data_IF_076584305237
#
_entry.id   IF_076584305237
#
_cell.length_a   1.000
_cell.length_b   1.000
_cell.length_c   1.000
_cell.angle_alpha   90.00
_cell.angle_beta   90.00
_cell.angle_gamma   90.00
#
_symmetry.space_group_name_H-M   'P 1'
#
loop_
_entity.id
_entity.type
_entity.pdbx_description
1 polymer ?
#
# COMPACT_ATOMS: atom_id res chain seq x y z
N UNK A 1 -11.45 -10.82 1.28
CA UNK A 1 -10.76 -10.97 0.34
C UNK A 1 -10.47 -12.23 0.19
N UNK A 2 -10.40 -13.18 0.19
CA UNK A 2 -10.05 -14.47 -0.65
C UNK A 2 -11.80 -15.22 -0.21
N UNK A 3 -12.29 -14.90 0.65
CA UNK A 3 -14.08 -15.23 0.78
C UNK A 3 -14.64 -14.56 0.08
N UNK A 4 -14.30 -13.41 -0.66
CA UNK A 4 -15.11 -12.57 -1.88
C UNK A 4 -14.87 -13.33 -2.56
N UNK A 5 -13.97 -14.17 -3.25
CA UNK A 5 -13.19 -14.63 -4.46
C UNK A 5 -11.91 -13.96 -5.26
N UNK A 6 -11.64 -12.95 -4.55
CA UNK A 6 -10.41 -12.44 -5.04
C UNK A 6 -8.84 -13.25 -5.05
N UNK A 7 -8.39 -12.68 -5.94
CA UNK A 7 -6.96 -14.00 -5.78
C UNK A 7 -6.42 -13.10 -4.63
N UNK A 8 -5.46 -13.57 -3.95
CA UNK A 8 -5.12 -12.76 -2.81
C UNK A 8 -3.12 -13.75 -2.45
N UNK A 9 -2.24 -13.35 -2.56
CA UNK A 9 -0.79 -13.34 -2.48
C UNK A 9 -0.48 -13.10 -1.02
N UNK A 10 0.22 -13.49 0.03
CA UNK A 10 1.00 -13.30 0.99
C UNK A 10 2.00 -13.45 0.96
N UNK A 11 2.84 -12.46 1.65
CA UNK A 11 4.34 -12.42 2.06
C UNK A 11 4.82 -12.11 3.33
N UNK A 12 5.66 -13.26 4.00
CA UNK A 12 6.11 -12.74 5.47
C UNK A 12 7.33 -13.44 5.28
N UNK A 13 8.26 -13.06 6.64
CA UNK A 13 9.47 -13.64 6.75
C UNK A 13 8.99 -14.99 7.29
N UNK A 14 8.19 -15.00 7.95
CA UNK A 14 7.53 -16.14 9.51
C UNK A 14 6.50 -17.14 8.45
N UNK A 15 7.33 -18.16 8.66
CA UNK A 15 7.04 -19.43 7.87
C UNK A 15 5.90 -19.92 8.69
N UNK A 16 5.64 -19.90 10.19
CA UNK A 16 4.62 -20.31 11.17
C UNK A 16 4.02 -19.41 11.17
N UNK A 17 3.85 -18.00 10.66
CA UNK A 17 2.58 -17.38 10.89
C UNK A 17 1.99 -17.13 8.95
N UNK A 18 2.38 -17.61 8.61
CA UNK A 18 1.88 -18.04 6.98
C UNK A 18 1.48 -19.58 6.71
N UNK A 19 1.49 -19.99 8.29
CA UNK A 19 1.06 -21.65 8.04
C UNK A 19 -0.75 -21.58 8.16
N UNK A 20 -0.99 -22.51 7.21
CA UNK A 20 -2.40 -22.72 7.21
C UNK A 20 -3.00 -21.56 6.19
N UNK A 21 -2.48 -20.54 5.64
CA UNK A 21 -2.72 -19.37 4.79
C UNK A 21 -3.03 -19.72 3.46
N UNK A 22 -2.26 -21.13 2.73
CA UNK A 22 -2.29 -21.55 1.69
C UNK A 22 -3.79 -21.84 1.24
N UNK A 23 -4.88 -22.30 1.99
CA UNK A 23 -6.39 -22.74 1.68
C UNK A 23 -7.06 -21.23 1.13
N UNK A 24 -6.32 -19.43 2.15
CA UNK A 24 -7.00 -18.72 1.39
C UNK A 24 -6.18 -18.16 -0.06
N UNK A 25 -4.99 -18.49 -0.36
CA UNK A 25 -4.40 -17.78 -1.39
C UNK A 25 -2.89 -18.18 -1.91
N UNK A 26 -2.30 -17.47 -2.46
CA UNK A 26 -0.54 -17.75 -3.04
C UNK A 26 -0.13 -17.17 -1.32
N UNK A 27 0.84 -18.06 -1.01
CA UNK A 27 2.01 -17.64 0.47
C UNK A 27 3.16 -17.59 -0.08
N UNK A 28 4.25 -17.12 0.18
CA UNK A 28 5.41 -16.76 -0.08
C UNK A 28 6.14 -15.91 1.05
N UNK A 29 7.15 -17.27 1.70
CA UNK A 29 8.03 -16.89 2.73
C UNK A 29 9.08 -16.50 2.08
N UNK A 30 9.68 -15.08 2.35
CA UNK A 30 10.45 -14.09 2.40
C UNK A 30 10.52 -13.01 2.81
N UNK A 31 12.29 -12.91 3.71
CA UNK A 31 12.77 -11.75 3.77
C UNK A 31 12.50 -10.50 2.95
N UNK A 32 11.61 -9.75 3.05
CA UNK A 32 11.25 -8.49 2.09
C UNK A 32 12.11 -6.89 2.30
N UNK A 33 12.92 -7.17 3.74
CA UNK A 33 13.67 -6.16 3.98
C UNK A 33 15.37 -6.30 3.94
N UNK A 34 15.98 -8.05 4.01
CA UNK A 34 17.09 -8.04 3.47
C UNK A 34 17.16 -8.75 2.64
N UNK A 35 16.32 -9.73 1.91
CA UNK A 35 15.96 -10.32 0.63
C UNK A 35 15.64 -9.75 -0.52
N UNK A 36 15.95 -10.55 -1.36
CA UNK A 36 15.11 -10.06 -3.09
C UNK A 36 13.60 -9.78 -2.60
N UNK A 37 13.21 -8.84 -3.59
CA UNK A 37 11.47 -8.52 -3.64
C UNK A 37 11.18 -9.85 -4.31
N UNK A 38 10.47 -10.57 -3.58
CA UNK A 38 9.99 -11.77 -4.65
C UNK A 38 8.61 -11.83 -5.62
N UNK A 39 8.62 -10.36 -5.54
CA UNK A 39 7.47 -10.18 -6.54
C UNK A 39 7.58 -9.87 -8.06
N UNK A 40 8.69 -9.79 -7.89
CA UNK A 40 9.27 -8.89 -9.41
C UNK A 40 8.69 -9.52 -10.37
N UNK A 41 8.15 -8.17 -11.27
CA UNK A 41 7.40 -8.47 -12.29
C UNK A 41 5.69 -8.88 -12.13
N UNK A 42 5.24 -8.95 -11.23
CA UNK A 42 4.04 -9.47 -10.92
C UNK A 42 3.62 -7.87 -10.44
N UNK A 43 1.92 -7.85 -11.27
CA UNK A 43 1.29 -6.49 -10.92
C UNK A 43 -0.23 -7.38 -10.13
N UNK A 44 -0.80 -6.15 -9.18
CA UNK A 44 -1.77 -6.34 -8.45
C UNK A 44 -3.08 -5.21 -8.69
N UNK A 45 -4.06 -5.68 -8.53
CA UNK A 45 -5.00 -4.97 -8.38
C UNK A 45 -5.31 -3.56 -7.49
N UNK A 46 -5.00 -4.75 -6.32
CA UNK A 46 -4.60 -4.16 -5.26
C UNK A 46 -3.32 -4.39 -4.13
N UNK A 47 -3.15 -3.25 -3.76
CA UNK A 47 -1.90 -4.05 -2.50
C UNK A 47 -1.94 -3.03 -1.30
N UNK A 48 -2.36 -3.68 -0.11
CA UNK A 48 -2.74 -3.75 1.35
C UNK A 48 -1.31 -3.69 2.17
N UNK A 49 -1.06 -2.60 2.87
CA UNK A 49 -0.06 -3.26 3.94
C UNK A 49 -0.31 -2.34 5.29
N UNK A 50 -0.60 -3.37 6.32
CA UNK A 50 -1.64 -3.30 8.03
C UNK A 50 -0.38 -3.21 8.52
N UNK A 51 0.03 -2.37 9.74
CA UNK A 51 0.60 -2.59 10.71
C UNK A 51 2.37 -2.81 10.67
N UNK A 52 2.81 -2.45 9.10
CA UNK A 52 4.16 -2.86 8.59
C UNK A 52 4.11 -1.25 8.20
N UNK A 53 6.10 -1.48 8.49
CA UNK A 53 6.58 -0.17 7.94
C UNK A 53 8.52 -0.55 7.58
N UNK A 54 8.26 -0.53 6.35
CA UNK A 54 9.93 -0.81 5.84
C UNK A 54 9.62 0.32 4.77
N UNK A 55 10.77 1.53 4.55
CA UNK A 55 10.47 2.78 3.71
C UNK A 55 11.49 2.27 2.68
N UNK A 56 12.21 1.70 2.89
CA UNK A 56 12.78 1.16 1.50
C UNK A 56 12.06 -0.04 0.11
N UNK A 57 11.34 -0.45 1.02
CA UNK A 57 10.01 -0.99 0.32
C UNK A 57 9.06 -0.56 -0.90
N UNK A 58 8.94 1.11 -0.55
CA UNK A 58 7.60 1.59 -1.30
C UNK A 58 7.63 1.86 -2.58
N UNK A 59 9.09 1.90 -3.48
CA UNK A 59 9.06 1.62 -4.72
C UNK A 59 8.60 0.61 -5.16
N UNK A 60 9.18 -0.55 -4.69
CA UNK A 60 8.18 -2.00 -4.76
C UNK A 60 7.35 -2.17 -4.61
N UNK A 61 6.50 -1.94 -3.60
CA UNK A 61 5.44 -1.80 -3.21
C UNK A 61 3.78 -1.18 -4.32
N UNK A 62 5.01 0.18 -4.67
CA UNK A 62 4.06 1.24 -5.52
C UNK A 62 4.27 0.70 -6.85
N UNK A 63 5.10 0.03 -7.19
CA UNK A 63 5.52 -0.69 -8.90
C UNK A 63 4.65 -1.91 -9.09
N UNK A 64 4.49 -2.64 -7.75
CA UNK A 64 3.46 -3.85 -7.69
C UNK A 64 2.20 -3.86 -8.05
N UNK A 65 1.72 -2.15 -7.75
CA UNK A 65 0.17 -1.88 -8.89
C UNK A 65 0.23 -1.73 -9.92
N UNK A 66 -1.01 -2.83 -10.35
CA UNK A 66 -1.57 -2.24 -12.07
C UNK A 66 -1.60 -1.03 -12.17
N UNK A 67 -2.28 -0.73 -13.64
CA UNK A 67 -2.97 0.98 -14.08
C UNK A 67 -4.29 0.69 -13.43
N UNK A 68 -5.19 1.49 -12.50
CA UNK A 68 -5.90 1.68 -11.91
C UNK A 68 -5.93 0.98 -10.65
N UNK A 69 -4.74 0.08 -10.26
CA UNK A 69 -4.65 -0.71 -9.04
C UNK A 69 -4.72 0.68 -7.97
N UNK A 70 -5.29 -0.04 -7.03
CA UNK A 70 -5.60 0.78 -5.39
C UNK A 70 -4.25 -0.03 -4.39
N UNK A 71 -3.86 1.45 -3.72
CA UNK A 71 -3.05 0.74 -2.60
C UNK A 71 -4.04 1.01 -1.26
N UNK A 72 -3.58 0.49 -0.52
CA UNK A 72 -4.18 0.76 1.09
C UNK A 72 -3.69 0.47 1.86
N UNK A 73 -2.88 1.54 2.63
CA UNK A 73 -2.17 1.67 3.74
C UNK A 73 -2.45 2.01 4.76
N UNK A 74 -2.31 1.79 6.06
CA UNK A 74 -2.22 1.96 7.53
C UNK A 74 -0.97 1.42 8.25
N UNK A 75 -0.44 2.41 9.29
CA UNK A 75 0.47 2.03 10.48
C UNK A 75 0.47 3.53 11.18
N UNK A 76 1.70 2.87 12.18
CA UNK A 76 1.64 4.33 13.84
C UNK A 76 2.32 5.27 12.99
N UNK A 77 1.76 6.31 13.39
CA UNK A 77 2.35 7.37 12.86
C UNK A 77 2.78 8.35 14.38
N UNK A 78 3.82 9.30 14.34
CA UNK A 78 4.28 10.28 15.17
C UNK A 78 3.30 10.62 16.74
N UNK A 79 3.62 10.30 17.42
CA UNK A 79 2.72 10.78 18.86
C UNK A 79 2.54 9.28 19.38
N UNK A 80 2.84 8.28 18.49
CA UNK A 80 2.61 6.66 18.99
C UNK A 80 3.54 6.65 20.11
N UNK A 81 4.61 6.93 20.28
CA UNK A 81 5.85 6.90 20.87
C UNK A 81 4.94 7.29 22.50
N UNK A 82 4.28 8.51 22.58
CA UNK A 82 4.04 9.05 24.32
C UNK A 82 2.84 7.95 25.02
N UNK A 83 2.20 6.81 24.14
CA UNK A 83 1.20 5.81 24.72
C UNK A 83 1.51 4.70 24.53
N UNK A 84 2.19 4.26 24.13
CA UNK A 84 2.63 2.53 23.83
C UNK A 84 3.61 2.43 23.01
N UNK A 85 3.69 1.18 22.52
CA UNK A 85 4.34 0.73 20.83
C UNK A 85 3.62 0.67 19.93
N UNK A 86 4.10 0.71 18.48
CA UNK A 86 5.69 0.62 18.34
C UNK A 86 6.12 2.33 19.10
N UNK A 87 7.11 2.75 19.51
CA UNK A 87 7.84 3.74 19.99
C UNK A 87 8.84 4.45 19.57
N UNK A 88 9.85 3.65 18.30
CA UNK A 88 11.19 4.18 17.74
C UNK A 88 10.69 4.82 17.11
N UNK A 89 11.20 5.90 16.09
CA UNK A 89 10.68 6.54 15.13
C UNK A 89 10.86 5.93 13.84
N UNK A 90 11.74 5.17 13.63
CA UNK A 90 11.56 4.71 12.36
C UNK A 90 10.32 3.61 11.79
N UNK A 91 9.75 3.43 13.10
CA UNK A 91 8.51 2.84 12.54
C UNK A 91 7.35 3.65 13.10
N UNK A 92 7.42 4.54 13.03
CA UNK A 92 6.59 5.77 13.26
C UNK A 92 6.45 6.51 11.98
N UNK A 93 5.19 6.76 10.97
CA UNK A 93 5.15 7.85 10.12
C UNK A 93 4.99 9.22 10.85
N UNK A 94 6.06 9.66 9.71
CA UNK A 94 6.27 11.20 9.95
C UNK A 94 4.84 11.88 9.71
N UNK A 95 4.17 13.14 9.78
CA UNK A 95 3.15 13.85 9.73
C UNK A 95 3.26 13.98 7.68
N UNK A 96 2.23 13.42 7.15
CA UNK A 96 1.89 13.61 5.58
C UNK A 96 2.76 12.39 4.98
N UNK A 97 3.66 11.49 5.67
CA UNK A 97 4.99 10.64 5.07
C UNK A 97 4.00 10.21 4.09
N UNK A 98 2.57 9.17 4.56
CA UNK A 98 2.16 8.73 3.18
C UNK A 98 0.88 9.50 1.64
N UNK A 99 1.35 10.95 2.37
CA UNK A 99 0.93 11.96 1.00
C UNK A 99 2.11 12.08 0.39
N UNK A 100 3.21 12.15 0.69
CA UNK A 100 5.00 12.28 -0.23
C UNK A 100 5.22 11.20 -0.74
N UNK A 101 4.72 9.45 0.03
CA UNK A 101 5.04 8.21 -0.78
C UNK A 101 3.88 8.41 -1.95
N UNK A 102 2.92 8.62 -1.67
CA UNK A 102 1.98 8.58 -2.85
C UNK A 102 2.14 9.76 -3.95
N UNK A 103 3.14 10.56 -3.81
CA UNK A 103 2.91 11.36 -5.25
C UNK A 103 2.98 10.56 -6.42
N UNK A 104 1.72 11.80 -7.29
CA UNK A 104 1.74 10.69 -8.53
C UNK A 104 0.24 10.02 -8.70
N UNK A 105 -0.23 9.55 -7.39
CA UNK A 105 -1.55 8.72 -7.38
C UNK A 105 -2.28 9.62 -7.18
N UNK A 106 -3.75 9.46 -7.17
CA UNK A 106 -4.75 10.01 -6.48
C UNK A 106 -5.54 9.86 -5.81
N UNK A 107 -5.37 10.41 -4.65
CA UNK A 107 -5.64 10.28 -3.13
C UNK A 107 -7.15 9.97 -2.91
N UNK A 108 -8.02 8.99 -2.38
CA UNK A 108 -9.01 8.89 -2.39
C UNK A 108 -9.48 9.11 -0.68
N UNK A 109 -8.25 8.58 -0.30
CA UNK A 109 -8.54 9.08 1.36
C UNK A 109 -7.65 9.30 2.40
N UNK A 110 -6.98 10.07 3.09
CA UNK A 110 -5.70 10.19 3.93
C UNK A 110 -6.53 10.38 5.53
N UNK A 111 -5.69 10.00 6.04
CA UNK A 111 -5.99 10.58 7.45
C UNK A 111 -5.06 10.48 8.24
N UNK A 112 -4.37 11.10 8.89
CA UNK A 112 -2.99 11.35 10.18
C UNK A 112 -4.39 11.81 11.70
N UNK A 113 -4.76 10.48 12.56
CA UNK A 113 -5.57 10.68 13.52
C UNK A 113 -5.07 10.09 14.91
N UNK A 114 -5.47 10.23 16.08
CA UNK A 114 -5.68 9.29 16.99
C UNK A 114 -6.80 9.17 17.52
N UNK A 115 -7.00 7.40 17.52
CA UNK A 115 -8.19 6.75 17.82
C UNK A 115 -8.04 6.02 18.86
N UNK A 116 -9.48 5.14 19.25
CA UNK A 116 -9.47 4.72 19.87
C UNK A 116 -9.68 4.69 21.71
N UNK A 117 -9.51 4.12 22.34
CA UNK A 117 -9.80 4.52 23.95
C UNK A 117 -8.82 2.87 24.83
N UNK A 118 -8.52 3.68 26.24
CA UNK A 118 -7.84 2.63 26.76
C UNK A 118 -6.61 2.18 26.54
N UNK A 119 -6.61 0.41 26.24
CA UNK A 119 -5.52 0.16 26.03
C UNK A 119 -5.41 -0.08 23.89
N UNK A 120 -6.20 0.58 23.56
CA UNK A 120 -6.48 0.30 21.71
C UNK A 120 -5.92 1.61 21.57
N UNK A 121 -6.08 2.67 22.29
CA UNK A 121 -5.42 3.63 21.72
C UNK A 121 -4.40 3.99 20.57
N UNK A 122 -4.32 4.52 19.81
CA UNK A 122 -3.07 4.10 18.71
C UNK A 122 -3.06 5.64 18.34
N UNK A 123 -2.31 6.24 17.78
CA UNK A 123 -1.91 7.44 17.08
C UNK A 123 -1.94 6.40 15.12
N UNK A 124 -2.27 6.86 14.10
CA UNK A 124 -2.38 6.35 13.39
C UNK A 124 -2.37 6.93 11.69
N UNK A 125 -1.58 6.87 10.83
CA UNK A 125 -1.48 7.52 9.45
C UNK A 125 -2.44 6.43 8.41
N UNK A 126 -3.33 6.62 7.82
CA UNK A 126 -4.12 5.93 7.10
C UNK A 126 -4.10 6.23 5.27
N UNK A 127 -4.23 5.74 4.27
CA UNK A 127 -4.11 6.37 2.83
C UNK A 127 -5.00 5.13 2.08
N UNK A 128 -5.98 5.69 1.19
CA UNK A 128 -6.55 4.74 -0.06
C UNK A 128 -5.98 5.76 -1.04
N UNK A 129 -5.36 5.08 -2.18
CA UNK A 129 -4.37 6.04 -3.13
C UNK A 129 -4.80 4.74 -4.10
N UNK A 130 -4.69 5.44 -5.67
CA UNK A 130 -5.16 4.62 -6.73
C UNK A 130 -4.13 4.88 -7.70
N UNK A 131 -3.55 4.50 -8.65
CA UNK A 131 -2.55 4.47 -9.54
C UNK A 131 -3.67 5.19 -10.61
N UNK A 132 -3.21 6.49 -11.27
CA UNK A 132 -4.42 6.88 -12.45
C UNK A 132 -4.66 6.25 -13.64
N UNK A 133 -5.19 5.19 -13.60
CA UNK A 133 -5.16 4.48 -15.08
C UNK A 133 -4.83 5.47 -16.28
N UNK A 134 -4.59 4.39 -17.17
CA UNK A 134 -3.92 4.95 -18.57
C UNK A 134 -4.83 5.77 -19.11
N UNK A 135 -4.48 7.01 -19.40
CA UNK A 135 -5.67 7.48 -20.34
C UNK A 135 -5.36 6.87 -21.22
N UNK A 136 -6.70 6.48 -21.50
CA UNK A 136 -7.23 6.25 -23.22
C UNK A 136 -6.79 7.38 -24.26
N UNK A 137 -6.12 6.95 -25.10
CA UNK A 137 -5.94 8.12 -25.79
C UNK A 137 -6.90 8.42 -26.35
N UNK A 138 -7.41 9.62 -25.68
CA UNK A 138 -8.73 9.87 -27.18
C UNK A 138 -7.64 10.84 -28.07
N UNK A 139 -7.23 9.69 -28.82
CA UNK A 139 -7.03 10.56 -30.51
C UNK A 139 -7.97 10.98 -30.69
N UNK A 140 -8.47 12.34 -30.33
CA UNK A 140 -9.92 12.92 -31.11
C UNK A 140 -9.54 13.38 -32.41
N UNK A 141 -9.37 12.79 -33.75
CA UNK A 141 -9.50 12.70 -35.31
C UNK A 141 -9.19 14.55 -34.94
N UNK A 142 -8.15 15.15 -35.57
CA UNK A 142 -8.19 16.35 -35.60
C UNK A 142 -8.28 16.62 -37.13
N UNK A 143 -9.66 17.11 -37.17
CA UNK A 143 -10.45 17.60 -38.72
C UNK A 143 -9.44 18.61 -38.93
N UNK A 144 -8.86 18.80 -39.77
CA UNK A 144 -8.25 19.86 -40.39
C UNK A 144 -9.15 20.66 -41.59
N UNK A 145 -9.80 21.66 -41.57
CA UNK A 145 -10.71 21.86 -42.55
C UNK A 145 -9.99 22.57 -43.57
N UNK A 146 -9.54 22.28 -44.66
CA UNK A 146 -9.02 23.13 -45.92
C UNK A 146 -10.23 24.15 -46.60
N UNK A 147 -10.23 25.76 -46.16
CA UNK A 147 -10.86 26.57 -47.38
C UNK A 147 -9.89 26.77 -48.96
N UNK A 148 -10.97 26.63 -49.72
CA UNK A 148 -10.57 27.34 -50.70
C UNK A 148 -10.37 28.80 -51.02
#
# INVERSE_FOLDING_TARGET
>A
LAGQGHAVTGVDRDAAALAGLQAHGEVIVADIEAGPWPLAGRHFDAVVVTNYLWRPLWPHLLGSLAPGGVLICETFADGQQHIGKPSRADFLLQPGELLRTCEGLRIVAYEDCFEGGGQAARYVQRIAAVVPAAKLSNHLPQFQVQSE
#
